data_IF_427685390123
#
_entry.id   IF_427685390123
#
_cell.length_a   1.000
_cell.length_b   1.000
_cell.length_c   1.000
_cell.angle_alpha   90.00
_cell.angle_beta   90.00
_cell.angle_gamma   90.00
#
_symmetry.space_group_name_H-M   'P 1'
#
loop_
_entity.id
_entity.type
_entity.pdbx_description
1 polymer ?
#
# COMPACT_ATOMS: atom_id res chain seq x y z
N UNK A 1 9.45 -11.36 -2.79
CA UNK A 1 10.75 -9.85 -3.25
C UNK A 1 9.97 -9.21 -1.93
N UNK A 2 11.33 -8.54 -1.48
CA UNK A 2 11.22 -7.73 0.19
C UNK A 2 11.49 -6.46 -0.51
N UNK A 3 11.60 -5.51 0.25
CA UNK A 3 11.94 -4.27 -0.15
C UNK A 3 13.67 -4.05 0.14
N UNK A 4 14.55 -4.94 0.20
CA UNK A 4 15.90 -4.88 -0.29
C UNK A 4 15.90 -5.55 -1.56
N UNK A 5 14.95 -6.29 -2.14
CA UNK A 5 15.01 -6.98 -3.86
C UNK A 5 14.73 -5.47 -4.60
N UNK A 6 13.73 -4.97 -3.67
CA UNK A 6 13.61 -3.36 -4.87
C UNK A 6 14.14 -2.35 -4.92
N UNK A 7 15.02 -2.45 -3.33
CA UNK A 7 16.22 -1.55 -3.81
C UNK A 7 17.15 -1.85 -4.55
N UNK A 8 17.62 -3.05 -4.33
CA UNK A 8 18.66 -3.75 -5.66
C UNK A 8 18.20 -3.30 -7.02
N UNK A 9 17.08 -3.37 -7.26
CA UNK A 9 16.84 -3.28 -8.79
C UNK A 9 16.76 -1.63 -8.91
N UNK A 10 16.44 -0.99 -8.11
CA UNK A 10 16.67 0.54 -8.44
C UNK A 10 17.41 1.01 -8.46
N UNK A 11 18.71 0.18 -7.75
CA UNK A 11 20.21 1.07 -7.28
C UNK A 11 20.83 0.25 -9.29
N UNK A 12 20.52 -0.62 -9.83
CA UNK A 12 20.94 -1.65 -10.80
C UNK A 12 20.61 -0.45 -11.76
N UNK A 13 19.41 0.61 -12.36
CA UNK A 13 18.87 1.13 -12.80
C UNK A 13 19.24 2.42 -12.80
N UNK A 14 20.16 3.05 -10.98
CA UNK A 14 20.19 4.15 -11.22
C UNK A 14 21.89 4.14 -10.46
N UNK A 15 22.78 3.74 -11.01
CA UNK A 15 24.19 3.31 -10.58
C UNK A 15 24.78 4.61 -10.32
N UNK A 16 24.33 5.95 -10.75
CA UNK A 16 24.93 7.31 -10.52
C UNK A 16 24.20 8.03 -8.77
N UNK A 17 23.37 6.96 -8.13
CA UNK A 17 22.56 7.12 -6.87
C UNK A 17 23.33 6.21 -5.70
N UNK A 18 23.64 6.60 -4.79
CA UNK A 18 24.23 5.98 -3.51
C UNK A 18 23.04 4.98 -3.34
N UNK A 19 23.37 3.87 -2.12
CA UNK A 19 22.64 2.82 -1.41
C UNK A 19 21.78 3.45 -0.61
N UNK A 20 22.33 4.51 -0.02
CA UNK A 20 21.27 5.29 0.91
C UNK A 20 20.43 6.63 0.38
N UNK A 21 20.98 7.02 -0.60
CA UNK A 21 20.12 7.94 -1.42
C UNK A 21 18.70 7.24 -2.12
N UNK A 22 18.81 5.80 -2.65
CA UNK A 22 17.68 5.02 -3.36
C UNK A 22 16.94 4.72 -2.07
N UNK A 23 17.32 4.17 -1.16
CA UNK A 23 16.56 4.26 0.04
C UNK A 23 15.91 5.13 0.56
N UNK A 24 16.25 6.38 0.66
CA UNK A 24 15.95 7.63 1.46
C UNK A 24 15.06 7.69 0.10
N UNK A 25 14.83 8.06 -1.13
CA UNK A 25 13.71 8.30 -1.70
C UNK A 25 12.66 7.49 -1.87
N UNK A 26 12.94 5.79 -1.51
CA UNK A 26 11.53 4.84 -1.58
C UNK A 26 10.88 5.02 -0.27
N UNK A 27 11.68 5.67 0.77
CA UNK A 27 10.68 5.22 1.56
C UNK A 27 10.12 6.63 1.70
N UNK A 28 10.19 8.10 1.11
CA UNK A 28 9.80 9.34 1.32
C UNK A 28 8.50 9.06 0.50
N UNK A 29 8.75 8.48 -0.73
CA UNK A 29 7.39 7.56 -1.73
C UNK A 29 6.45 7.13 -1.05
N UNK A 30 6.62 6.63 -0.71
CA UNK A 30 5.74 5.52 0.07
C UNK A 30 5.44 5.84 1.41
N UNK A 31 5.96 6.89 2.25
CA UNK A 31 5.51 7.60 2.80
C UNK A 31 4.41 8.81 3.68
N UNK A 32 4.91 9.23 1.80
CA UNK A 32 3.39 10.26 1.40
C UNK A 32 2.70 9.80 0.71
N UNK A 33 2.57 8.99 0.76
CA UNK A 33 1.28 7.90 -0.16
C UNK A 33 0.69 7.60 1.42
N UNK A 34 0.88 6.71 2.47
CA UNK A 34 0.57 6.54 3.56
C UNK A 34 -0.30 7.85 4.76
N UNK A 35 0.46 9.20 4.56
CA UNK A 35 0.60 10.11 5.05
C UNK A 35 -0.83 10.57 4.55
N UNK A 36 -1.10 10.85 3.12
CA UNK A 36 -1.84 11.36 2.47
C UNK A 36 -3.50 10.17 2.47
N UNK A 37 -2.98 9.00 2.85
CA UNK A 37 -4.32 8.34 3.02
C UNK A 37 -4.62 8.47 4.56
N UNK A 38 -4.11 8.68 5.72
CA UNK A 38 -4.06 8.94 6.91
C UNK A 38 -4.95 10.10 7.00
N UNK A 39 -4.97 11.46 6.22
CA UNK A 39 -5.29 13.07 5.83
C UNK A 39 -6.72 12.38 5.52
N UNK A 40 -6.98 11.07 4.75
CA UNK A 40 -8.77 11.20 4.50
C UNK A 40 -8.18 11.58 2.66
N UNK A 41 -7.12 11.95 2.25
CA UNK A 41 -6.91 12.05 0.42
C UNK A 41 -6.66 10.59 -0.32
N UNK A 42 -7.40 10.29 -0.97
CA UNK A 42 -6.25 9.44 -2.09
C UNK A 42 -5.68 9.56 -3.04
N UNK A 43 -4.73 8.56 -3.44
CA UNK A 43 -3.57 8.94 -4.21
C UNK A 43 -3.65 8.13 -5.42
N UNK A 44 -4.05 8.77 -6.59
CA UNK A 44 -3.85 8.49 -8.38
C UNK A 44 -3.03 8.31 -8.32
N UNK A 45 -1.81 7.28 -9.00
CA UNK A 45 -1.05 7.22 -9.53
C UNK A 45 -1.49 6.27 -10.99
N UNK A 46 -1.28 7.04 -12.18
CA UNK A 46 -1.86 7.06 -13.58
C UNK A 46 -0.88 5.47 -14.08
N UNK A 47 -1.71 5.15 -14.50
CA UNK A 47 -1.08 3.46 -15.12
C UNK A 47 -0.89 2.40 -13.81
N UNK A 48 -0.93 2.94 -12.76
CA UNK A 48 -0.58 1.90 -11.81
C UNK A 48 -2.04 1.79 -10.74
N UNK A 49 -2.41 2.49 -9.99
CA UNK A 49 -3.80 2.76 -8.72
C UNK A 49 -4.22 3.30 -8.56
N UNK A 50 -5.17 3.62 -7.53
CA UNK A 50 -5.47 4.15 -6.41
C UNK A 50 -5.27 3.31 -5.64
N UNK A 51 -4.69 4.44 -3.88
CA UNK A 51 -4.89 4.50 -2.98
C UNK A 51 -6.00 5.02 -1.95
N UNK A 52 -6.29 4.49 -1.13
CA UNK A 52 -7.40 5.03 -0.39
C UNK A 52 -7.82 4.88 1.07
N UNK A 53 -8.27 4.69 1.83
CA UNK A 53 -8.84 4.65 2.85
C UNK A 53 -10.23 4.02 3.02
N UNK A 54 -10.66 3.35 3.39
CA UNK A 54 -12.15 2.79 3.60
C UNK A 54 -12.51 2.71 4.68
N UNK A 55 -13.56 3.40 5.00
CA UNK A 55 -13.76 2.97 6.43
C UNK A 55 -15.38 2.22 6.38
N UNK A 56 -14.87 1.01 7.46
CA UNK A 56 -15.61 -0.20 7.97
C UNK A 56 -16.80 0.36 9.05
N UNK A 57 -17.63 0.01 9.09
CA UNK A 57 -18.43 -0.26 10.00
C UNK A 57 -18.20 -0.83 11.25
N UNK A 58 -18.91 -0.38 12.62
CA UNK A 58 -18.20 -1.64 13.65
C UNK A 58 -19.12 -2.92 13.75
N UNK A 59 -18.27 -3.82 13.50
CA UNK A 59 -19.14 -5.33 13.38
C UNK A 59 -18.83 -5.89 14.78
N UNK A 60 -19.61 -7.45 14.78
CA UNK A 60 -19.37 -7.95 16.07
C UNK A 60 -18.98 -9.67 15.28
N UNK A 61 -17.27 -10.08 15.66
CA UNK A 61 -16.77 -11.08 15.42
C UNK A 61 -17.23 -12.01 16.41
N UNK A 62 -16.51 -13.13 16.52
CA UNK A 62 -15.94 -13.92 17.25
C UNK A 62 -15.01 -14.80 17.36
N UNK A 63 -14.50 -14.51 19.17
CA UNK A 63 -13.56 -15.04 19.09
C UNK A 63 -13.18 -16.57 19.10
N UNK A 64 -12.18 -17.38 18.00
CA UNK A 64 -12.13 -18.01 17.21
C UNK A 64 -11.72 -19.66 18.68
N UNK A 65 -10.94 -18.64 20.14
CA UNK A 65 -11.00 -19.62 20.75
C UNK A 65 -12.07 -20.23 21.50
N UNK A 66 -12.70 -19.16 22.20
CA UNK A 66 -14.08 -19.45 22.82
C UNK A 66 -15.39 -19.54 22.30
N UNK A 67 -15.52 -18.82 21.04
CA UNK A 67 -16.65 -18.57 20.60
C UNK A 67 -17.44 -17.73 20.68
N UNK A 68 -17.32 -16.54 21.88
CA UNK A 68 -17.80 -15.28 22.01
C UNK A 68 -17.84 -14.41 21.61
N UNK A 69 -18.92 -13.61 21.39
CA UNK A 69 -19.11 -12.62 20.48
C UNK A 69 -18.01 -11.33 20.93
N UNK A 70 -17.04 -10.85 19.65
CA UNK A 70 -16.21 -9.52 20.14
C UNK A 70 -16.50 -8.16 19.34
N UNK A 71 -16.35 -7.44 20.23
CA UNK A 71 -17.09 -6.10 19.36
C UNK A 71 -15.48 -5.70 18.20
N UNK A 72 -15.71 -5.59 17.60
CA UNK A 72 -14.74 -4.72 16.28
C UNK A 72 -14.78 -3.11 16.03
N UNK A 73 -14.14 -2.18 16.81
CA UNK A 73 -14.86 -0.89 16.60
C UNK A 73 -14.68 -0.46 14.99
N UNK A 74 -15.42 1.13 14.94
CA UNK A 74 -15.21 1.42 13.09
C UNK A 74 -13.90 1.46 12.87
N UNK A 75 -13.35 1.25 12.05
CA UNK A 75 -12.36 1.60 11.65
C UNK A 75 -11.86 2.35 9.93
N UNK A 76 -10.98 2.71 9.66
CA UNK A 76 -10.56 2.87 9.20
C UNK A 76 -9.25 2.22 8.20
N UNK A 77 -9.19 1.26 6.95
CA UNK A 77 -8.13 0.48 6.27
C UNK A 77 -7.76 1.31 4.74
N UNK A 78 -6.18 1.14 5.10
CA UNK A 78 -5.57 0.94 3.74
C UNK A 78 -6.46 0.21 2.48
N UNK A 79 -6.80 0.72 0.88
CA UNK A 79 -7.31 -0.04 0.33
C UNK A 79 -6.36 0.36 -1.09
N UNK A 80 -5.77 -0.77 -1.64
CA UNK A 80 -5.31 -0.29 -3.72
C UNK A 80 -6.33 -1.10 -4.26
N UNK A 81 -6.51 -0.12 -5.24
CA UNK A 81 -7.35 -0.46 -6.41
C UNK A 81 -6.68 -0.06 -7.81
N UNK A 82 -6.37 -1.34 -8.48
CA UNK A 82 -5.08 -1.30 -9.58
C UNK A 82 -5.97 -0.43 -11.06
N UNK A 83 -5.29 -0.29 -11.72
CA UNK A 83 -6.37 0.26 -12.89
C UNK A 83 -6.02 -0.72 -13.45
N UNK A 84 -6.79 -0.42 -15.17
CA UNK A 84 -7.07 -1.50 -15.95
C UNK A 84 -5.82 -2.05 -16.45
N UNK A 85 -5.24 -0.85 -16.60
CA UNK A 85 -3.58 -1.53 -17.46
C UNK A 85 -2.80 -1.90 -16.78
N UNK A 86 -2.73 -1.84 -15.32
CA UNK A 86 -2.14 -3.08 -14.32
C UNK A 86 -2.48 -3.97 -14.05
N UNK A 87 -4.05 -4.38 -14.40
CA UNK A 87 -4.73 -5.49 -14.09
C UNK A 87 -4.27 -6.43 -15.36
N UNK A 88 -4.36 -5.93 -16.86
CA UNK A 88 -3.62 -6.14 -18.04
C UNK A 88 -2.16 -6.92 -17.86
N UNK A 89 -1.49 -5.69 -17.24
CA UNK A 89 0.39 -6.29 -17.18
C UNK A 89 0.27 -7.46 -16.58
N UNK A 90 -0.60 -7.43 -15.10
CA UNK A 90 -0.70 -8.92 -14.28
C UNK A 90 -0.68 -9.87 -15.04
N UNK A 91 -1.91 -9.72 -15.87
CA UNK A 91 -2.39 -11.15 -16.37
C UNK A 91 -2.01 -11.67 -17.47
N UNK A 92 -0.91 -10.46 -17.79
CA UNK A 92 -0.02 -11.04 -19.50
C UNK A 92 -1.04 -10.55 -20.10
N UNK A 93 -1.72 -9.79 -20.33
CA UNK A 93 -2.51 -9.18 -21.74
C UNK A 93 -1.52 -8.07 -22.55
#
# INVERSE_FOLDING_TARGET
MRRSDLLAALRRENPGLRANEVARIVDQFFAEIAERMASGERVELRGFGTFRAVAREPQIGRNPATGEPVAIPARRLPQFRPTKSMNGRVRGD
#
